data_IF_635772835924
#
_entry.id   IF_635772835924
#
_cell.length_a   1.000
_cell.length_b   1.000
_cell.length_c   1.000
_cell.angle_alpha   90.00
_cell.angle_beta   90.00
_cell.angle_gamma   90.00
#
_symmetry.space_group_name_H-M   'P 1'
#
loop_
_entity.id
_entity.type
_entity.pdbx_description
1 polymer ?
#
# COMPACT_ATOMS: atom_id res chain seq x y z
N UNK A 1 -5.80 22.98 -0.88
CA UNK A 1 -5.15 21.80 -0.72
C UNK A 1 -5.40 20.63 -0.10
N UNK A 2 -5.97 20.05 -0.82
CA UNK A 2 -6.58 18.74 0.37
C UNK A 2 -5.41 17.84 0.97
N UNK A 3 -5.58 17.82 2.43
CA UNK A 3 -4.35 17.42 3.00
C UNK A 3 -4.77 16.02 3.07
N UNK A 4 -3.83 15.27 2.56
CA UNK A 4 -3.83 13.81 2.90
C UNK A 4 -4.49 13.06 3.97
N UNK A 5 -4.80 12.60 4.63
CA UNK A 5 -5.37 12.79 5.82
C UNK A 5 -4.53 11.75 6.23
N UNK A 6 -3.72 12.00 7.58
CA UNK A 6 -3.34 11.11 8.46
C UNK A 6 -2.93 9.84 8.29
N UNK A 7 -1.62 10.12 7.16
CA UNK A 7 -0.70 9.33 7.27
C UNK A 7 -1.09 7.73 6.44
N UNK A 8 -2.29 7.64 6.07
CA UNK A 8 -3.40 6.57 5.03
C UNK A 8 -3.18 7.07 3.72
N UNK A 9 -2.13 5.87 2.94
CA UNK A 9 -2.69 6.67 1.36
C UNK A 9 -4.31 6.13 0.89
N UNK A 10 -5.05 7.01 -0.02
CA UNK A 10 -6.54 6.91 -0.38
C UNK A 10 -6.53 5.88 -1.49
N UNK A 11 -5.50 6.38 -2.25
CA UNK A 11 -5.42 5.22 -3.17
C UNK A 11 -5.12 3.57 -2.89
N UNK A 12 -5.26 3.36 -1.77
CA UNK A 12 -5.19 1.57 -1.54
C UNK A 12 -6.26 1.53 0.11
N UNK A 13 -6.55 0.98 0.11
CA UNK A 13 -7.47 -0.28 1.11
C UNK A 13 -7.28 -1.33 1.59
N UNK A 14 -7.20 -1.80 2.90
CA UNK A 14 -7.26 -0.73 3.72
C UNK A 14 -5.89 0.15 4.01
N UNK A 15 -5.93 0.91 5.40
CA UNK A 15 -5.00 2.34 5.53
C UNK A 15 -3.80 1.59 5.46
N UNK A 16 -2.73 2.46 4.08
CA UNK A 16 -1.51 1.88 3.54
C UNK A 16 -0.83 3.29 4.49
N UNK A 17 -0.04 2.61 5.17
CA UNK A 17 0.69 3.98 5.70
C UNK A 17 1.77 4.77 4.67
N UNK A 18 1.75 5.82 4.42
CA UNK A 18 2.70 6.49 3.63
C UNK A 18 3.68 6.54 4.31
N UNK A 19 4.57 5.78 3.19
CA UNK A 19 6.24 5.82 3.83
C UNK A 19 7.04 5.64 2.52
N UNK A 20 8.50 5.78 2.32
CA UNK A 20 8.80 5.59 0.91
C UNK A 20 8.82 4.62 0.53
N UNK A 21 8.51 3.49 1.01
CA UNK A 21 8.63 1.65 0.77
C UNK A 21 7.46 1.63 1.55
N UNK A 22 6.86 1.18 1.16
CA UNK A 22 5.75 -0.50 1.92
C UNK A 22 5.69 -1.38 1.29
N UNK A 23 5.57 -2.89 2.43
CA UNK A 23 5.99 -3.63 1.99
C UNK A 23 4.63 -4.79 2.43
N UNK A 24 4.24 -5.74 2.16
CA UNK A 24 3.48 -6.89 2.59
C UNK A 24 3.94 -7.38 4.00
N UNK A 25 3.46 -7.23 4.84
CA UNK A 25 3.73 -8.01 6.29
C UNK A 25 3.51 -9.71 5.97
N UNK A 26 5.14 -10.10 5.99
CA UNK A 26 5.19 -11.49 6.03
C UNK A 26 5.57 -11.72 4.62
N UNK A 27 5.86 -11.00 3.54
CA UNK A 27 6.46 -11.21 2.35
C UNK A 27 7.62 -10.89 2.42
N UNK A 28 8.97 -11.14 1.46
CA UNK A 28 10.78 -10.77 1.99
C UNK A 28 10.63 -9.25 1.25
N UNK A 29 10.24 -8.39 2.30
CA UNK A 29 9.70 -7.09 1.99
C UNK A 29 10.66 -6.17 2.57
N UNK A 30 12.03 -5.32 3.01
CA UNK A 30 13.08 -4.83 3.76
C UNK A 30 12.15 -3.30 3.67
N UNK A 31 11.30 -2.94 3.37
CA UNK A 31 10.93 -1.67 3.60
C UNK A 31 10.82 -1.13 5.35
N UNK A 32 10.81 0.01 5.54
CA UNK A 32 10.45 0.79 6.80
C UNK A 32 9.07 0.55 7.16
N UNK A 33 8.02 0.37 6.53
CA UNK A 33 6.63 0.09 6.71
C UNK A 33 6.35 -1.10 6.07
N UNK A 34 5.18 -2.25 6.55
CA UNK A 34 4.35 -2.97 6.02
C UNK A 34 2.86 -2.73 6.54
N UNK A 35 2.21 -3.67 5.45
CA UNK A 35 0.71 -4.05 5.57
C UNK A 35 0.47 -4.96 5.42
N UNK A 36 -0.41 -5.52 6.48
CA UNK A 36 -1.30 -6.86 6.41
C UNK A 36 -2.32 -6.54 5.18
N UNK A 37 -2.00 -7.86 4.46
CA UNK A 37 -2.51 -7.82 3.35
C UNK A 37 -4.35 -8.74 3.76
N UNK A 38 -5.39 -8.85 2.53
CA UNK A 38 -4.96 -8.49 1.46
C UNK A 38 -5.64 -7.30 1.18
N UNK A 39 -4.40 -5.65 0.30
CA UNK A 39 -4.76 -4.40 -0.03
C UNK A 39 -5.24 -4.29 -0.97
N UNK A 40 -6.57 -3.75 -1.47
CA UNK A 40 -7.28 -3.28 -2.59
C UNK A 40 -6.33 -1.56 -3.42
N UNK A 41 -5.91 -2.04 -4.60
CA UNK A 41 -5.54 -0.77 -5.14
C UNK A 41 -6.96 -0.14 -5.72
N UNK A 42 -7.43 1.39 -5.19
CA UNK A 42 -8.92 1.75 -5.34
C UNK A 42 -7.80 2.73 -6.46
N UNK A 43 -6.81 3.31 -6.53
CA UNK A 43 -6.72 4.45 -7.43
C UNK A 43 -4.91 4.00 -8.26
N UNK A 44 -4.34 4.56 -8.08
CA UNK A 44 -2.71 4.20 -8.83
C UNK A 44 -2.06 3.42 -7.84
N UNK A 45 -1.45 2.55 -8.57
CA UNK A 45 -0.14 1.96 -7.76
C UNK A 45 0.82 2.71 -7.97
N UNK A 46 1.13 3.34 -6.57
CA UNK A 46 2.67 4.63 -6.57
C UNK A 46 3.76 3.60 -5.87
N UNK A 47 3.29 2.79 -5.08
CA UNK A 47 4.01 1.89 -3.75
C UNK A 47 4.93 0.87 -4.85
N UNK A 48 4.50 0.09 -5.53
CA UNK A 48 4.50 -0.96 -6.80
C UNK A 48 4.06 -2.35 -6.04
N UNK A 49 2.74 -2.23 -4.94
CA UNK A 49 2.62 -3.25 -3.77
C UNK A 49 1.54 -4.10 -5.16
N UNK A 50 1.28 -4.14 -6.07
CA UNK A 50 0.26 -4.68 -6.87
C UNK A 50 1.02 -5.06 -8.15
N UNK A 51 2.15 -6.32 -7.97
CA UNK A 51 2.66 -6.61 -8.93
C UNK A 51 2.22 -7.18 -10.41
N UNK A 52 1.23 -7.97 -10.63
CA UNK A 52 0.57 -8.83 -11.05
C UNK A 52 -0.61 -7.64 -12.26
N UNK A 53 -0.76 -6.89 -11.34
CA UNK A 53 -1.78 -5.63 -12.02
C UNK A 53 -3.51 -6.21 -11.93
N UNK A 54 -3.78 -7.06 -10.67
CA UNK A 54 -5.01 -7.28 -10.57
C UNK A 54 -6.21 -6.50 -9.56
N UNK A 55 -5.77 -5.18 -9.16
CA UNK A 55 -6.20 -4.39 -8.27
C UNK A 55 -5.97 -4.75 -6.44
N UNK A 56 -5.49 -6.30 -6.08
CA UNK A 56 -5.28 -6.70 -4.66
C UNK A 56 -3.71 -6.78 -4.84
N UNK A 57 -2.77 -5.77 -3.66
CA UNK A 57 -1.50 -6.56 -3.59
C UNK A 57 -1.84 -6.99 -1.64
N UNK A 58 -0.42 -7.61 -1.78
CA UNK A 58 -0.08 -8.25 -0.58
C UNK A 58 -1.20 -9.50 -0.39
N UNK A 59 -1.65 -10.43 -1.46
CA UNK A 59 -2.33 -11.62 -1.36
C UNK A 59 -1.21 -12.61 -0.07
#
# INVERSE_FOLDING_TARGET
>A
MPTWSQGCDPNYSPCVPIASDVDCAGGSGNGPAYVEGPVTVNGSDIYGLDRDGDGVACE
#
